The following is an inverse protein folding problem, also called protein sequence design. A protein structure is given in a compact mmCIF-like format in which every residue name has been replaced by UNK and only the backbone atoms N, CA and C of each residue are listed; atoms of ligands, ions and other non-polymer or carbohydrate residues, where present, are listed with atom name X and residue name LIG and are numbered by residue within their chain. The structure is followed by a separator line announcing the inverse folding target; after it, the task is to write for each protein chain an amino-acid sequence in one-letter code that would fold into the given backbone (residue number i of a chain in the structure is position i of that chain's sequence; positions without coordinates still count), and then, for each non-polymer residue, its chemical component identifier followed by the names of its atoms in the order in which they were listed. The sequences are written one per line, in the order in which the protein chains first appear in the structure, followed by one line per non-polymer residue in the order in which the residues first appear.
data_IF_626513230232
#
_entry.id   IF_626513230232
#
_cell.length_a   1.000
_cell.length_b   1.000
_cell.length_c   1.000
_cell.angle_alpha   90.00
_cell.angle_beta   90.00
_cell.angle_gamma   90.00
#
_symmetry.space_group_name_H-M   'P 1'
#
loop_
_entity.id
_entity.type
_entity.pdbx_description
1 polymer ?
#
# COMPACT_ATOMS: atom_id res chain seq x y z
N UNK A 1 -12.22 24.16 -44.61
CA UNK A 1 -11.14 24.68 -43.39
C UNK A 1 -11.37 23.63 -41.83
N UNK A 2 -10.41 22.89 -42.18
CA UNK A 2 -10.23 21.82 -40.73
C UNK A 2 -10.89 21.72 -39.55
N UNK A 3 -11.34 20.62 -39.48
CA UNK A 3 -11.99 19.60 -38.46
C UNK A 3 -11.39 20.08 -36.95
N UNK A 4 -12.06 20.28 -36.22
CA UNK A 4 -11.57 20.63 -34.80
C UNK A 4 -11.20 19.16 -34.11
N UNK A 5 -10.17 20.24 -33.73
CA UNK A 5 -8.65 18.67 -32.90
C UNK A 5 -8.87 18.60 -31.59
N UNK A 6 -9.12 17.23 -31.62
CA UNK A 6 -9.56 16.72 -30.18
C UNK A 6 -8.11 17.08 -28.95
N UNK A 7 -8.14 17.99 -28.85
CA UNK A 7 -7.34 18.94 -27.61
C UNK A 7 -6.86 17.84 -26.39
N UNK A 8 -6.13 16.77 -25.95
CA UNK A 8 -5.68 15.85 -25.22
C UNK A 8 -5.12 16.74 -24.08
N UNK A 9 -6.08 16.25 -23.04
CA UNK A 9 -5.29 17.63 -21.56
C UNK A 9 -3.72 17.78 -21.93
N UNK A 10 -3.48 19.26 -21.33
CA UNK A 10 -1.72 19.02 -20.81
C UNK A 10 -0.86 18.20 -20.03
N UNK A 11 -0.10 17.48 -20.86
CA UNK A 11 0.98 16.77 -20.12
C UNK A 11 2.10 17.31 -19.43
N UNK A 12 1.66 18.23 -17.91
CA UNK A 12 2.53 19.08 -17.52
C UNK A 12 1.40 19.72 -15.83
N UNK A 13 0.87 18.91 -15.29
CA UNK A 13 -0.26 18.84 -13.94
C UNK A 13 1.11 18.03 -13.21
N UNK A 14 1.46 18.90 -12.27
CA UNK A 14 1.52 17.94 -10.97
C UNK A 14 0.15 17.22 -10.80
N UNK A 15 0.27 15.83 -9.80
CA UNK A 15 -1.14 15.16 -9.94
C UNK A 15 -1.70 15.72 -9.46
N UNK A 16 -2.84 16.12 -9.70
CA UNK A 16 -3.86 16.74 -8.70
C UNK A 16 -4.66 15.84 -8.48
N UNK A 17 -4.62 14.94 -8.38
CA UNK A 17 -4.57 13.53 -7.10
C UNK A 17 -3.63 14.42 -5.74
N UNK A 18 -2.29 15.02 -5.48
CA UNK A 18 -1.91 15.29 -4.15
C UNK A 18 -2.77 16.41 -3.15
N UNK A 19 -3.09 17.06 -4.22
CA UNK A 19 -4.20 18.18 -3.21
C UNK A 19 -5.89 18.00 -3.20
N UNK A 20 -6.03 17.24 -4.23
CA UNK A 20 -7.47 17.13 -4.14
C UNK A 20 -7.71 15.98 -3.06
N UNK A 21 -6.74 14.51 -2.71
CA UNK A 21 -6.76 14.05 -1.65
C UNK A 21 -6.16 14.11 -0.25
N UNK A 22 -5.89 15.47 0.06
CA UNK A 22 -5.68 16.16 1.10
C UNK A 22 -7.05 16.06 1.95
N UNK A 23 -7.95 16.22 1.65
CA UNK A 23 -9.40 16.44 2.58
C UNK A 23 -10.38 14.73 2.08
N UNK A 24 -9.74 13.83 1.96
CA UNK A 24 -9.86 12.79 1.76
C UNK A 24 -9.52 12.17 2.94
N UNK A 25 -8.09 12.42 2.95
CA UNK A 25 -6.62 12.17 4.02
C UNK A 25 -7.09 12.29 5.04
N UNK A 26 -7.82 12.89 5.43
CA UNK A 26 -8.68 13.38 7.05
C UNK A 26 -9.69 12.65 7.24
N UNK A 27 -9.78 11.44 6.53
CA UNK A 27 -10.84 9.84 6.69
C UNK A 27 -10.20 9.12 7.61
N UNK A 28 -9.89 9.81 9.15
CA UNK A 28 -10.09 9.05 10.00
C UNK A 28 -11.51 8.30 10.43
N UNK A 29 -11.68 7.25 9.72
CA UNK A 29 -12.54 6.38 9.77
C UNK A 29 -12.73 5.61 11.67
N UNK A 30 -13.43 6.30 12.43
CA UNK A 30 -13.35 5.77 13.80
C UNK A 30 -13.23 4.84 14.40
N UNK A 31 -13.43 3.73 13.07
CA UNK A 31 -13.29 2.21 13.58
C UNK A 31 -11.76 1.65 13.61
N UNK A 32 -10.67 2.31 12.89
CA UNK A 32 -9.33 1.94 12.75
C UNK A 32 -8.71 1.84 13.51
N UNK A 33 -8.67 2.68 15.25
CA UNK A 33 -7.72 2.35 16.02
C UNK A 33 -8.36 1.16 17.02
N UNK A 34 -9.77 0.87 17.18
CA UNK A 34 -10.42 -0.56 17.09
C UNK A 34 -10.31 -1.31 16.48
N UNK A 35 -10.23 -1.63 15.48
CA UNK A 35 -10.12 -2.57 14.40
C UNK A 35 -8.17 -3.03 14.42
N UNK A 36 -7.08 -2.09 14.59
CA UNK A 36 -6.01 -2.19 15.13
C UNK A 36 -5.42 -2.66 16.09
N UNK A 37 -5.77 -2.35 17.32
CA UNK A 37 -6.41 -2.89 18.51
C UNK A 37 -6.90 -4.51 18.43
N UNK A 38 -7.87 -4.62 17.55
CA UNK A 38 -8.68 -6.01 17.93
C UNK A 38 -7.40 -7.06 17.25
N UNK A 39 -6.65 -6.23 16.39
CA UNK A 39 -5.81 -7.32 15.08
C UNK A 39 -4.64 -8.23 16.34
N UNK A 40 -4.43 -6.68 17.09
CA UNK A 40 -3.21 -7.15 17.52
C UNK A 40 -3.82 -8.05 19.26
N UNK A 41 -4.67 -7.73 19.68
CA UNK A 41 -5.22 -8.65 20.93
C UNK A 41 -5.41 -10.14 19.95
N UNK A 42 -5.94 -10.40 18.80
CA UNK A 42 -6.54 -11.40 18.33
C UNK A 42 -5.11 -12.37 18.34
N UNK A 43 -3.72 -11.66 17.83
CA UNK A 43 -2.72 -12.29 17.54
C UNK A 43 -1.84 -12.65 18.56
N UNK A 44 -2.23 -11.70 19.34
CA UNK A 44 -1.37 -12.12 21.39
C UNK A 44 -2.30 -13.05 21.42
N UNK A 45 -3.66 -13.16 21.85
CA UNK A 45 -3.98 -14.71 22.00
C UNK A 45 -3.80 -15.81 21.64
N UNK A 46 -3.59 -16.01 20.11
CA UNK A 46 -2.87 -17.06 19.29
C UNK A 46 -1.56 -17.03 20.07
N UNK A 47 -0.50 -16.29 20.13
CA UNK A 47 1.15 -16.82 20.14
C UNK A 47 0.65 -17.23 21.82
N UNK A 48 0.12 -16.99 22.77
CA UNK A 48 0.55 -16.42 23.87
C UNK A 48 -0.16 -18.00 24.57
N UNK A 49 -1.71 -18.68 23.64
CA UNK A 49 -1.74 -20.20 23.87
C UNK A 49 -0.92 -21.12 23.06
N UNK A 50 -0.44 -20.71 22.04
CA UNK A 50 0.29 -21.99 21.34
C UNK A 50 1.94 -22.22 21.93
N UNK A 51 1.92 -21.01 23.05
CA UNK A 51 3.62 -20.96 23.71
C UNK A 51 3.77 -21.05 25.29
N UNK A 52 2.60 -20.76 25.62
CA UNK A 52 2.31 -21.09 27.17
C UNK A 52 1.32 -22.44 27.52
N UNK A 53 0.46 -22.91 26.95
CA UNK A 53 -0.39 -24.07 26.92
C UNK A 53 0.08 -25.21 25.85
N UNK A 54 1.06 -25.66 26.33
CA UNK A 54 1.56 -27.13 25.80
C UNK A 54 0.35 -28.75 25.95
N UNK A 55 -0.19 -28.65 26.85
CA UNK A 55 -0.97 -29.77 27.33
C UNK A 55 -2.54 -29.21 27.71
N UNK A 56 -3.30 -29.90 27.14
CA UNK A 56 -4.63 -29.71 27.93
C UNK A 56 -5.60 -30.83 28.97
N UNK A 57 -4.91 -30.88 29.62
CA UNK A 57 -5.24 -32.06 30.41
C UNK A 57 -6.13 -31.80 31.54
N UNK A 58 -6.53 -30.29 31.74
CA UNK A 58 -7.11 -29.88 32.79
C UNK A 58 -8.15 -28.70 32.05
N UNK A 59 -9.53 -28.46 32.66
CA UNK A 59 -10.05 -27.37 31.91
C UNK A 59 -9.77 -25.63 33.04
N UNK A 60 -8.73 -25.59 33.65
CA UNK A 60 -8.68 -24.65 34.36
C UNK A 60 -7.04 -25.10 33.68
N UNK A 61 -6.77 -23.37 34.01
CA UNK A 61 -5.01 -23.04 33.69
C UNK A 61 -4.32 -23.52 34.86
N UNK A 62 -2.83 -24.09 34.70
CA UNK A 62 -2.22 -24.32 35.95
C UNK A 62 -1.44 -22.80 36.11
N UNK A 63 -0.97 -22.75 37.43
CA UNK A 63 -0.22 -21.11 37.95
C UNK A 63 1.10 -21.07 37.07
N UNK A 64 1.77 -21.77 36.69
CA UNK A 64 3.00 -21.92 35.98
C UNK A 64 2.53 -21.13 34.20
N UNK A 65 1.17 -21.52 33.67
CA UNK A 65 1.04 -21.15 32.61
C UNK A 65 0.39 -19.83 32.71
N UNK A 66 -0.53 -19.46 33.48
CA UNK A 66 -1.23 -18.23 33.88
C UNK A 66 0.36 -17.49 34.42
N UNK A 67 1.41 -17.83 34.97
CA UNK A 67 2.31 -16.88 34.99
C UNK A 67 3.39 -16.56 33.70
N UNK A 68 3.17 -17.34 32.78
CA UNK A 68 3.39 -17.48 31.38
C UNK A 68 2.56 -16.71 30.57
N UNK A 69 1.24 -16.65 30.73
CA UNK A 69 0.24 -16.07 29.74
C UNK A 69 0.87 -14.41 30.22
N UNK A 70 0.84 -13.98 31.98
CA UNK A 70 0.92 -12.63 32.19
C UNK A 70 2.59 -12.11 31.41
N UNK A 71 3.55 -12.69 31.28
CA UNK A 71 4.45 -12.71 30.89
C UNK A 71 4.84 -12.62 29.02
N UNK A 72 3.95 -13.19 28.77
CA UNK A 72 3.69 -13.14 27.49
C UNK A 72 3.22 -11.88 26.63
N UNK A 73 2.05 -11.61 27.48
CA UNK A 73 0.75 -10.21 26.87
C UNK A 73 2.11 -9.50 27.54
N UNK A 74 2.83 -9.33 28.87
CA UNK A 74 3.80 -7.99 29.00
C UNK A 74 4.80 -7.78 27.74
N UNK A 75 5.07 -8.81 27.79
CA UNK A 75 5.88 -8.78 26.42
C UNK A 75 5.62 -8.44 24.48
N UNK A 76 4.54 -8.75 24.65
CA UNK A 76 4.34 -8.90 23.39
C UNK A 76 3.33 -7.36 22.91
N UNK A 77 3.22 -6.90 24.33
CA UNK A 77 2.75 -5.38 24.54
C UNK A 77 3.59 -4.46 24.05
N UNK A 78 4.72 -4.26 25.13
CA UNK A 78 5.89 -3.74 25.23
C UNK A 78 6.70 -3.77 23.99
N UNK A 79 7.15 -4.85 23.45
CA UNK A 79 7.49 -5.33 22.02
C UNK A 79 7.02 -4.59 20.89
N UNK A 80 6.08 -4.75 20.83
CA UNK A 80 4.51 -3.87 19.60
C UNK A 80 4.83 -2.26 19.81
N UNK A 81 4.58 -2.24 20.95
CA UNK A 81 4.92 -0.18 20.83
C UNK A 81 6.54 0.10 20.86
N UNK A 82 7.38 -1.15 20.88
CA UNK A 82 8.88 -0.43 20.69
C UNK A 82 8.68 -0.39 19.06
N UNK A 83 8.10 -1.50 18.49
CA UNK A 83 8.58 -1.66 16.76
C UNK A 83 7.67 -0.45 16.22
N UNK A 84 6.34 -0.41 17.27
CA UNK A 84 5.52 0.88 16.13
C UNK A 84 6.21 2.41 16.08
N UNK A 85 6.23 2.43 17.38
CA UNK A 85 7.57 3.90 17.34
C UNK A 85 8.84 3.76 16.61
N UNK A 86 9.62 2.83 16.36
CA UNK A 86 10.52 2.83 14.96
C UNK A 86 9.66 2.67 13.73
N UNK A 87 8.42 1.98 13.73
CA UNK A 87 7.96 2.06 12.62
C UNK A 87 7.53 3.51 11.94
N UNK A 88 6.83 4.07 12.71
CA UNK A 88 6.15 5.88 12.88
C UNK A 88 7.51 6.59 12.08
N UNK A 89 8.61 6.11 13.07
CA UNK A 89 10.09 6.98 12.79
C UNK A 89 10.63 6.90 10.89
N UNK A 90 10.20 5.33 10.40
CA UNK A 90 10.91 5.05 9.76
C UNK A 90 9.88 5.55 8.55
N UNK A 91 8.74 4.90 8.38
CA UNK A 91 8.24 4.78 7.36
C UNK A 91 7.78 6.09 6.44
N UNK A 92 7.89 7.28 6.74
CA UNK A 92 7.87 8.34 6.30
C UNK A 92 8.74 8.42 5.04
N UNK A 93 9.61 8.59 5.61
CA UNK A 93 11.18 8.29 4.54
C UNK A 93 11.20 7.07 3.68
N UNK A 94 10.78 5.80 4.01
CA UNK A 94 10.44 5.18 3.13
C UNK A 94 9.36 4.99 2.17
N UNK A 95 8.13 5.80 2.34
CA UNK A 95 7.21 5.93 1.84
C UNK A 95 7.76 7.17 0.54
N UNK A 96 8.60 8.27 1.22
CA UNK A 96 8.88 9.30 -0.21
C UNK A 96 9.58 8.63 -1.02
N UNK A 97 10.50 7.82 -0.79
CA UNK A 97 11.50 6.95 -1.62
C UNK A 97 10.91 6.56 -2.69
N UNK A 98 9.84 5.07 -2.23
CA UNK A 98 8.65 4.59 -3.08
C UNK A 98 8.33 5.77 -4.22
N UNK A 99 7.84 6.53 -3.79
CA UNK A 99 7.37 7.80 -4.12
C UNK A 99 7.97 8.67 -5.43
N UNK A 100 9.53 9.13 -5.03
CA UNK A 100 10.50 9.43 -5.99
C UNK A 100 11.13 8.24 -6.93
N UNK A 101 10.94 7.09 -6.57
CA UNK A 101 11.01 6.07 -7.49
C UNK A 101 10.39 5.74 -8.49
N UNK A 102 8.89 5.67 -8.47
CA UNK A 102 7.52 5.72 -9.25
C UNK A 102 7.36 6.74 -9.90
N UNK A 103 8.21 8.14 -9.93
CA UNK A 103 8.29 9.21 -10.33
C UNK A 103 9.45 9.28 -11.60
N UNK A 104 10.49 8.62 -10.75
CA UNK A 104 11.80 8.25 -12.08
C UNK A 104 11.31 7.44 -13.09
N UNK A 105 9.87 6.35 -12.69
CA UNK A 105 10.23 5.20 -13.32
C UNK A 105 9.08 5.68 -15.07
N UNK A 106 8.16 7.02 -14.42
CA UNK A 106 7.17 7.34 -15.20
C UNK A 106 8.08 8.33 -16.01
N UNK A 107 9.11 8.94 -15.75
CA UNK A 107 9.52 9.68 -16.49
C UNK A 107 10.45 9.04 -17.46
N UNK A 108 10.96 7.70 -17.47
CA UNK A 108 11.69 6.78 -18.11
C UNK A 108 10.62 6.47 -18.75
N UNK A 109 9.70 6.43 -18.48
CA UNK A 109 8.37 5.64 -19.33
C UNK A 109 8.37 7.02 -20.65
N UNK A 110 7.86 7.73 -20.01
CA UNK A 110 7.61 9.14 -21.19
C UNK A 110 8.42 9.19 -22.52
N UNK A 111 9.76 9.24 -21.84
CA UNK A 111 11.06 9.19 -22.38
C UNK A 111 11.44 8.02 -23.40
N UNK A 112 11.10 6.75 -23.37
CA UNK A 112 11.28 5.68 -24.45
C UNK A 112 9.91 5.95 -25.58
N UNK A 113 8.61 6.72 -25.32
CA UNK A 113 7.67 7.31 -26.29
C UNK A 113 7.80 8.57 -27.00
N UNK A 114 8.76 8.17 -27.65
CA UNK A 114 8.73 9.08 -28.88
C UNK A 114 9.41 8.69 -30.09
N UNK A 115 8.41 8.88 -30.71
CA UNK A 115 8.58 7.84 -32.05
C UNK A 115 9.12 7.98 -33.43
N UNK A 116 10.12 6.56 -33.89
CA UNK A 116 10.82 6.65 -35.10
C UNK A 116 9.90 5.92 -35.77
N UNK A 117 9.47 6.29 -36.60
CA UNK A 117 9.27 6.17 -37.74
C UNK A 117 8.69 7.15 -38.87
N UNK A 118 9.08 8.11 -40.24
CA UNK A 118 8.19 8.32 -40.79
C UNK A 118 7.47 7.39 -42.26
N UNK A 119 6.12 6.97 -42.16
CA UNK A 119 5.69 6.44 -43.05
C UNK A 119 4.94 7.10 -43.86
N UNK A 120 5.68 7.09 -45.00
CA UNK A 120 4.60 8.13 -46.56
C UNK A 120 5.02 6.98 -47.80
N UNK A 121 3.65 6.92 -48.22
CA UNK A 121 3.47 5.97 -49.39
C UNK A 121 2.31 4.77 -49.60
N UNK A 122 1.38 4.81 -49.59
CA UNK A 122 0.28 4.20 -50.30
C UNK A 122 0.85 3.89 -51.86
N UNK A 123 0.34 3.00 -52.72
CA UNK A 123 -0.26 2.76 -53.62
C UNK A 123 -1.47 2.10 -53.54
N UNK A 124 -2.73 3.12 -54.10
CA UNK A 124 -4.09 2.15 -54.26
C UNK A 124 -4.30 0.87 -55.05
N UNK A 125 -5.56 0.20 -54.52
CA UNK A 125 -6.24 -1.28 -54.97
C UNK A 125 -6.88 -0.65 -56.19
N UNK A 126 -6.80 -1.00 -57.67
CA UNK A 126 -8.41 -1.52 -58.65
C UNK A 126 -8.32 -2.36 -58.26
N UNK A 127 -9.80 -3.01 -58.37
CA UNK A 127 -10.59 -3.64 -58.91
C UNK A 127 -12.15 -3.51 -58.46
N UNK A 128 -12.82 -4.06 -59.03
CA UNK A 128 -12.71 -5.55 -60.18
C UNK A 128 -13.62 -5.00 -61.82
N UNK A 129 -13.20 -6.08 -62.64
CA UNK A 129 -13.35 -5.93 -64.07
C UNK A 129 -15.24 -5.94 -64.29
N UNK A 130 -15.49 -6.28 -65.79
CA UNK A 130 -16.56 -6.05 -66.17
C UNK A 130 -17.69 -5.46 -66.76
#
# INVERSE_FOLDING_TARGET
MLEGTREGPPLGYPPLCFCADLRKRSGLNPRTPLRDFLLVYNRMTELCFQRCVPSLHHRALDAEEEACLDSCAGKLVHSNHRLMAAYVQLMPALVQRRIADYEASAALAETAEAPSSPGAGQPGTPGPGS
#
